data_IF_833947178898
#
_entry.id   IF_833947178898
#
_cell.length_a   1.000
_cell.length_b   1.000
_cell.length_c   1.000
_cell.angle_alpha   90.00
_cell.angle_beta   90.00
_cell.angle_gamma   90.00
#
_symmetry.space_group_name_H-M   'P 1'
#
loop_
_entity.id
_entity.type
_entity.pdbx_description
1 polymer ?
#
# COMPACT_ATOMS: atom_id res chain seq x y z
N UNK A 1 -4.68 12.97 -7.65
CA UNK A 1 -3.82 11.52 -6.90
C UNK A 1 -3.83 10.82 -7.91
N UNK A 2 -2.59 9.97 -7.91
CA UNK A 2 -1.59 8.96 -8.57
C UNK A 2 -2.55 7.78 -9.10
N UNK A 3 -2.74 7.42 -10.24
CA UNK A 3 -3.86 6.17 -10.69
C UNK A 3 -3.36 4.77 -9.86
N UNK A 4 -1.99 4.79 -9.42
CA UNK A 4 -1.75 3.66 -8.79
C UNK A 4 -2.17 3.91 -7.31
N UNK A 5 -2.33 4.81 -6.60
CA UNK A 5 -3.26 5.53 -5.43
C UNK A 5 -4.68 4.75 -5.77
N UNK A 6 -5.51 5.32 -6.58
CA UNK A 6 -6.49 5.19 -6.72
C UNK A 6 -6.99 3.92 -6.96
N UNK A 7 -6.55 3.16 -7.27
CA UNK A 7 -6.80 1.58 -7.75
C UNK A 7 -6.42 1.24 -6.56
N UNK A 8 -5.07 0.72 -5.71
CA UNK A 8 -4.93 0.22 -4.35
C UNK A 8 -6.25 0.72 -3.68
N UNK A 9 -6.89 2.29 -3.28
CA UNK A 9 -8.11 2.84 -2.89
C UNK A 9 -9.25 1.95 -2.93
N UNK A 10 -9.28 1.66 -4.17
CA UNK A 10 -10.87 1.17 -4.70
C UNK A 10 -10.82 -0.63 -4.54
N UNK A 11 -9.70 -1.58 -4.38
CA UNK A 11 -9.50 -2.44 -3.79
C UNK A 11 -9.55 -3.18 -2.87
N UNK A 12 -9.11 -2.18 -1.85
CA UNK A 12 -8.97 -2.36 -0.37
C UNK A 12 -10.34 -1.72 0.39
N UNK A 13 -10.94 -0.99 -0.34
CA UNK A 13 -12.39 -0.38 0.03
C UNK A 13 -13.68 -1.44 0.19
N UNK A 14 -13.39 -2.34 -0.89
CA UNK A 14 -14.37 -3.65 -0.34
C UNK A 14 -13.84 -4.84 0.43
N UNK A 15 -12.99 -4.69 0.64
CA UNK A 15 -12.66 -5.38 2.33
C UNK A 15 -13.03 -6.13 3.44
N UNK A 16 -13.67 -6.96 3.82
CA UNK A 16 -13.97 -7.34 4.83
C UNK A 16 -13.19 -7.56 5.81
N UNK A 17 -13.54 -7.69 7.29
CA UNK A 17 -12.89 -7.22 8.07
C UNK A 17 -11.91 -8.62 8.65
N UNK A 18 -12.38 -10.21 7.91
CA UNK A 18 -11.77 -10.95 8.29
C UNK A 18 -10.40 -11.11 6.95
N UNK A 19 -10.63 -10.28 5.97
CA UNK A 19 -9.36 -10.33 4.95
C UNK A 19 -8.40 -9.22 5.38
N UNK A 20 -8.81 -8.18 5.91
CA UNK A 20 -7.73 -7.41 7.14
C UNK A 20 -7.12 -7.74 7.60
N UNK A 21 -7.32 -8.80 9.09
CA UNK A 21 -6.94 -9.38 9.38
C UNK A 21 -6.25 -10.77 8.95
N UNK A 22 -6.95 -11.20 8.05
CA UNK A 22 -5.59 -12.53 7.43
C UNK A 22 -4.11 -11.56 6.61
N UNK A 23 -3.14 -13.18 6.71
CA UNK A 23 -1.84 -12.27 6.35
C UNK A 23 -1.72 -11.63 5.05
N UNK A 24 -0.78 -10.65 4.93
CA UNK A 24 0.15 -10.19 4.27
C UNK A 24 1.12 -11.04 3.47
N UNK A 25 2.09 -10.71 3.10
CA UNK A 25 3.20 -11.17 1.89
C UNK A 25 4.26 -11.02 3.02
N UNK A 26 4.12 -9.63 3.40
CA UNK A 26 5.06 -9.31 4.29
C UNK A 26 4.94 -10.25 5.89
N UNK A 27 4.23 -11.13 6.10
CA UNK A 27 4.03 -11.53 7.24
C UNK A 27 3.16 -11.26 8.47
N UNK A 28 2.90 -10.02 8.19
CA UNK A 28 1.95 -8.89 9.23
C UNK A 28 0.70 -9.03 8.68
N UNK A 29 -0.22 -8.88 9.09
CA UNK A 29 -1.71 -8.25 8.97
C UNK A 29 -1.88 -7.86 7.90
N UNK A 30 -2.28 -8.09 6.75
CA UNK A 30 -2.64 -7.02 5.88
C UNK A 30 -2.85 -5.39 6.55
N UNK A 31 -3.90 -5.26 7.84
CA UNK A 31 -4.65 -3.78 8.25
C UNK A 31 -3.26 -3.46 8.43
N UNK A 32 -1.89 -3.86 9.25
CA UNK A 32 -1.03 -3.36 9.54
C UNK A 32 0.14 -2.91 8.59
N UNK A 33 -0.18 -3.78 7.52
CA UNK A 33 0.84 -3.24 6.14
C UNK A 33 0.07 -2.24 5.59
N UNK A 34 -0.95 -2.23 5.50
CA UNK A 34 -1.55 -0.72 5.23
C UNK A 34 -1.60 0.18 5.71
N UNK A 35 -1.62 0.23 7.28
CA UNK A 35 -1.39 1.48 8.23
C UNK A 35 0.18 1.76 8.31
N UNK A 36 1.00 0.86 8.23
CA UNK A 36 2.46 1.04 7.69
C UNK A 36 2.70 2.01 6.50
N UNK A 37 1.65 1.86 5.53
CA UNK A 37 2.07 2.69 4.05
C UNK A 37 1.37 3.75 4.36
N UNK A 38 0.16 4.01 5.19
CA UNK A 38 -0.44 5.12 5.43
C UNK A 38 0.33 5.80 6.24
N UNK A 39 1.61 5.84 7.29
CA UNK A 39 2.31 6.42 7.89
C UNK A 39 3.40 7.08 7.11
N UNK A 40 4.47 5.95 6.36
CA UNK A 40 4.90 6.62 5.48
C UNK A 40 4.49 7.80 4.67
N UNK A 41 3.22 7.79 3.83
CA UNK A 41 3.15 8.57 2.70
C UNK A 41 3.25 9.93 3.59
N UNK A 42 2.43 9.52 5.34
CA UNK A 42 2.37 11.32 5.69
C UNK A 42 3.99 11.38 6.15
N UNK A 43 4.84 10.74 6.35
CA UNK A 43 6.34 11.00 6.62
C UNK A 43 7.07 12.01 5.44
N UNK A 44 6.48 11.26 4.00
CA UNK A 44 6.97 11.90 3.24
C UNK A 44 6.06 13.38 3.25
N UNK A 45 4.95 13.49 3.53
CA UNK A 45 4.05 14.65 3.76
C UNK A 45 4.88 15.82 4.70
N UNK A 46 5.35 15.52 5.71
CA UNK A 46 5.90 16.11 6.65
C UNK A 46 7.48 16.64 5.98
N UNK A 47 8.09 15.78 5.49
CA UNK A 47 9.39 16.13 4.99
C UNK A 47 9.14 17.11 3.43
N UNK A 48 8.24 17.11 3.16
CA UNK A 48 7.76 17.84 1.55
C UNK A 48 7.72 19.69 2.66
N UNK A 49 6.77 19.37 3.37
CA UNK A 49 6.64 20.84 4.28
C UNK A 49 7.62 21.00 5.03
N UNK A 50 8.63 20.36 5.05
CA UNK A 50 9.66 20.84 6.35
C UNK A 50 8.95 20.88 8.28
N UNK A 51 7.90 20.06 8.08
CA UNK A 51 7.74 19.64 9.81
C UNK A 51 7.28 18.71 10.29
N UNK A 52 7.70 18.13 11.06
CA UNK A 52 8.34 17.36 11.92
C UNK A 52 7.14 16.48 11.98
N UNK A 53 7.51 14.86 11.25
CA UNK A 53 6.82 13.80 11.90
C UNK A 53 6.00 13.50 12.72
N UNK A 54 4.93 12.88 12.29
CA UNK A 54 3.61 12.94 13.61
C UNK A 54 3.09 11.31 13.18
N UNK A 55 2.73 10.60 14.16
CA UNK A 55 2.28 9.42 13.94
C UNK A 55 0.76 9.56 13.97
N UNK A 56 0.12 8.37 12.70
CA UNK A 56 -0.91 8.80 12.31
C UNK A 56 -1.84 7.90 13.14
N UNK A 57 -2.74 7.82 13.68
CA UNK A 57 -3.61 7.32 14.74
C UNK A 57 -4.30 6.03 14.13
N UNK A 58 -3.88 5.10 14.24
CA UNK A 58 -4.45 3.44 14.21
C UNK A 58 -6.04 3.82 14.36
N UNK A 59 -7.09 3.71 13.43
CA UNK A 59 -8.71 3.84 13.72
C UNK A 59 -9.06 2.61 13.93
N UNK A 60 -9.97 2.71 15.04
CA UNK A 60 -10.56 1.27 15.17
C UNK A 60 -10.94 0.24 14.42
N UNK A 61 -11.25 0.58 13.54
CA UNK A 61 -12.41 -0.15 12.29
C UNK A 61 -11.04 0.00 10.92
N UNK A 62 -10.74 -1.38 10.67
CA UNK A 62 -10.01 -1.55 9.20
C UNK A 62 -10.30 -0.78 7.73
N UNK A 63 -11.77 -0.70 7.94
CA UNK A 63 -11.92 -0.29 6.40
C UNK A 63 -12.27 1.14 6.59
N UNK A 64 -11.91 1.94 7.48
CA UNK A 64 -10.93 3.36 7.66
C UNK A 64 -9.79 3.66 6.87
N UNK A 65 -9.07 2.13 6.70
CA UNK A 65 -7.53 2.47 5.91
C UNK A 65 -7.69 2.74 4.76
N UNK A 66 -8.43 2.56 4.02
CA UNK A 66 -8.54 3.35 2.60
C UNK A 66 -9.23 5.10 2.58
N UNK A 67 -9.92 5.40 3.05
CA UNK A 67 -10.01 6.74 3.60
C UNK A 67 -8.62 7.25 4.21
N UNK A 68 -8.05 6.54 4.85
CA UNK A 68 -6.93 7.75 5.76
C UNK A 68 -5.62 7.63 5.07
N UNK A 69 -5.51 6.23 3.65
CA UNK A 69 -4.54 6.26 2.73
C UNK A 69 -5.33 7.61 1.78
N UNK A 70 -6.25 7.55 1.34
CA UNK A 70 -7.18 9.38 0.47
C UNK A 70 -6.51 10.43 0.96
N UNK A 71 -6.53 10.50 2.18
CA UNK A 71 -6.03 11.60 3.04
C UNK A 71 -4.78 11.83 2.83
N UNK A 72 -4.09 11.14 3.41
CA UNK A 72 -2.50 11.24 3.39
C UNK A 72 -1.91 11.57 1.60
N UNK A 73 -2.55 10.52 0.77
CA UNK A 73 -2.23 10.90 -0.39
C UNK A 73 -2.33 12.01 -0.66
N UNK A 74 -4.03 12.77 -0.55
CA UNK A 74 -4.21 14.03 -0.87
C UNK A 74 -3.14 15.55 -0.22
N UNK A 75 -2.78 15.22 0.86
CA UNK A 75 -2.05 15.61 1.70
C UNK A 75 -0.56 16.44 0.83
N UNK A 76 -0.14 14.87 0.62
CA UNK A 76 1.14 14.65 -0.01
C UNK A 76 1.16 16.04 -1.44
N UNK A 77 -0.04 15.29 -1.88
CA UNK A 77 -0.39 16.16 -3.48
C UNK A 77 -0.22 17.70 -2.77
N UNK A 78 -1.03 17.95 -2.11
CA UNK A 78 -0.99 19.28 -1.76
C UNK A 78 0.49 20.13 -0.92
N UNK A 79 0.95 19.65 -0.41
CA UNK A 79 2.49 19.71 0.08
C UNK A 79 3.58 19.85 -1.25
N UNK A 80 3.05 20.24 -2.77
CA UNK A 80 3.75 20.26 -4.28
C UNK A 80 5.46 19.47 -3.81
N UNK A 81 5.38 18.26 -3.65
CA UNK A 81 6.51 17.58 -3.29
C UNK A 81 7.44 17.45 -4.40
N UNK A 82 9.07 17.22 -4.98
CA UNK A 82 9.96 17.19 -5.50
C UNK A 82 8.93 15.70 -6.27
N UNK A 83 9.93 15.49 -7.61
CA UNK A 83 9.20 14.15 -8.30
C UNK A 83 9.96 13.31 -7.72
N UNK A 84 11.15 13.14 -7.05
CA UNK A 84 11.75 12.55 -6.32
C UNK A 84 10.69 11.56 -5.36
N UNK A 85 10.13 12.61 -4.61
CA UNK A 85 9.51 12.43 -3.81
C UNK A 85 8.16 11.46 -4.21
N UNK A 86 7.86 11.79 -5.04
CA UNK A 86 6.34 11.52 -5.80
C UNK A 86 6.57 10.21 -6.32
N UNK A 87 7.67 10.03 -7.14
CA UNK A 87 7.77 8.36 -7.64
C UNK A 87 8.13 7.54 -6.35
N UNK A 88 9.05 8.01 -5.24
CA UNK A 88 9.13 7.49 -3.92
C UNK A 88 7.84 6.66 -3.65
N UNK A 89 6.64 7.49 -3.27
CA UNK A 89 5.56 7.17 -3.13
C UNK A 89 4.33 6.23 -3.90
N UNK A 90 4.44 6.61 -5.31
CA UNK A 90 4.08 5.77 -6.27
C UNK A 90 4.94 4.19 -6.04
N UNK A 91 6.32 4.05 -5.51
CA UNK A 91 6.36 2.72 -5.61
C UNK A 91 6.06 2.00 -3.70
N UNK A 92 5.90 3.00 -3.05
CA UNK A 92 5.54 2.56 -2.01
C UNK A 92 4.13 1.93 -2.16
N UNK A 93 3.32 3.15 -2.67
CA UNK A 93 1.85 2.15 -3.01
C UNK A 93 1.97 0.86 -3.57
N UNK A 94 2.91 1.19 -4.88
CA UNK A 94 2.79 -0.47 -5.62
C UNK A 94 3.11 -1.75 -5.47
N UNK A 95 4.04 -1.59 -4.02
CA UNK A 95 4.87 -2.29 -3.52
C UNK A 95 4.02 -2.63 -2.44
N UNK A 96 3.38 -2.20 -1.69
CA UNK A 96 2.35 -2.35 -0.79
C UNK A 96 1.03 -3.12 -1.19
N UNK A 97 0.21 -2.89 -2.44
CA UNK A 97 -0.56 -3.42 -2.86
C UNK A 97 -0.22 -4.72 -3.03
N UNK A 98 1.05 -5.24 -4.06
CA UNK A 98 1.22 -6.79 -4.44
C UNK A 98 1.37 -7.16 -3.07
N UNK A 99 2.15 -7.04 -1.67
CA UNK A 99 2.62 -7.54 -0.49
C UNK A 99 0.67 -7.88 0.03
N UNK A 100 0.09 -7.11 0.11
CA UNK A 100 -1.57 -7.25 0.27
C UNK A 100 -2.58 -8.46 -0.59
N UNK A 101 -2.49 -8.63 -1.73
CA UNK A 101 -2.73 -9.17 -3.02
C UNK A 101 -1.87 -9.70 -3.08
N UNK A 102 -1.57 -10.78 -3.32
CA UNK A 102 -0.08 -12.11 -3.34
C UNK A 102 -1.02 -12.24 -5.32
N UNK A 103 -0.52 -11.79 -6.29
CA UNK A 103 -1.15 -12.48 -7.16
C UNK A 103 -0.86 -13.71 -7.66
N UNK A 104 -1.22 -14.17 -7.46
CA UNK A 104 -1.90 -15.99 -7.53
C UNK A 104 -1.56 -15.79 -9.22
N UNK A 105 -0.59 -15.28 -9.78
CA UNK A 105 0.19 -16.19 -11.23
C UNK A 105 0.74 -17.48 -10.78
N UNK A 106 -0.06 -18.41 -11.43
CA UNK A 106 0.63 -20.04 -11.47
C UNK A 106 2.05 -19.64 -11.57
N UNK A 107 2.51 -19.83 -10.44
CA UNK A 107 4.35 -19.92 -10.60
C UNK A 107 4.45 -20.92 -11.89
N UNK A 108 4.86 -20.56 -13.30
CA UNK A 108 5.12 -21.76 -14.56
C UNK A 108 5.98 -22.71 -13.92
N UNK A 109 5.04 -23.70 -14.28
CA UNK A 109 4.95 -25.06 -13.76
C UNK A 109 5.95 -25.76 -14.65
N UNK A 110 7.39 -25.22 -14.31
CA UNK A 110 8.73 -25.84 -15.57
C UNK A 110 8.60 -27.38 -15.72
N UNK A 111 7.99 -27.63 -17.00
CA UNK A 111 8.29 -28.52 -17.33
C UNK A 111 9.34 -29.15 -17.52
N UNK A 112 10.29 -29.78 -16.62
CA UNK A 112 11.10 -30.39 -16.58
C UNK A 112 10.64 -32.21 -16.45
N UNK A 113 11.09 -32.70 -17.74
CA UNK A 113 11.76 -34.07 -18.77
C UNK A 113 10.83 -35.03 -18.40
N UNK A 114 10.73 -35.48 -19.45
CA UNK A 114 10.17 -37.20 -19.64
C UNK A 114 10.88 -37.09 -21.04
N UNK A 115 11.53 -38.71 -21.16
CA UNK A 115 12.73 -39.08 -22.46
C UNK A 115 12.54 -39.40 -23.59
N UNK A 116 13.30 -39.10 -24.32
CA UNK A 116 13.70 -39.80 -25.37
C UNK A 116 13.12 -41.15 -25.95
N UNK A 117 11.97 -41.58 -26.63
CA UNK A 117 12.27 -42.89 -27.86
C UNK A 117 12.02 -42.58 -29.04
#
# INVERSE_FOLDING_TARGET
MSAAAQRFCGQVSTWTAARWAGPAATGLPRADTAHHLVQQIADLTAAAEGTVRRTVPRLPHDGALSDQLKVVVADLLAAAPPAPVIARAVALVTQTAAALVPSTLPADRGKTGGPAD
#
